data_IF_726222998561
#
_entry.id   IF_726222998561
#
_cell.length_a   1.000
_cell.length_b   1.000
_cell.length_c   1.000
_cell.angle_alpha   90.00
_cell.angle_beta   90.00
_cell.angle_gamma   90.00
#
_symmetry.space_group_name_H-M   'P 1'
#
loop_
_entity.id
_entity.type
_entity.pdbx_description
1 polymer ?
#
# COMPACT_ATOMS: atom_id res chain seq x y z
N UNK A 1 -3.02 31.62 7.50
CA UNK A 1 -2.78 30.40 7.96
C UNK A 1 -2.01 29.90 6.80
N UNK A 2 -0.80 29.42 6.56
CA UNK A 2 -0.65 28.36 5.18
C UNK A 2 -0.85 27.13 5.15
N UNK A 3 -1.42 26.47 4.06
CA UNK A 3 -1.41 25.43 3.88
C UNK A 3 -0.36 24.24 4.65
N UNK A 4 -1.15 23.31 4.91
CA UNK A 4 -0.44 22.23 5.37
C UNK A 4 0.42 21.61 4.69
N UNK A 5 1.66 21.52 4.60
CA UNK A 5 3.31 21.30 3.94
C UNK A 5 3.33 19.29 4.07
N UNK A 6 2.53 19.04 3.00
CA UNK A 6 2.38 17.64 3.10
C UNK A 6 4.23 17.13 2.96
N UNK A 7 4.18 16.11 3.94
CA UNK A 7 5.64 15.92 3.99
C UNK A 7 5.90 14.79 2.93
N UNK A 8 7.03 14.86 2.31
CA UNK A 8 7.69 14.08 1.33
C UNK A 8 7.45 12.50 1.37
N UNK A 9 6.96 12.27 2.49
CA UNK A 9 6.52 10.66 2.33
C UNK A 9 5.58 10.35 2.43
N UNK A 10 4.39 11.31 1.79
CA UNK A 10 3.01 10.97 1.34
C UNK A 10 2.91 10.81 0.02
N UNK A 11 2.35 9.88 -0.83
CA UNK A 11 1.78 10.00 -1.95
C UNK A 11 0.47 9.54 -2.21
N UNK A 12 0.24 10.28 -3.34
CA UNK A 12 -1.66 10.13 -3.37
C UNK A 12 -1.28 9.66 -4.75
N UNK A 13 -2.18 8.39 -5.02
CA UNK A 13 -2.07 7.81 -6.85
C UNK A 13 -3.67 7.96 -7.24
N UNK A 14 -3.53 8.91 -7.88
CA UNK A 14 -5.37 9.10 -8.44
C UNK A 14 -5.46 8.50 -9.79
N UNK A 15 -4.60 8.50 -10.67
CA UNK A 15 -4.63 7.67 -11.85
C UNK A 15 -4.81 6.25 -11.71
N UNK A 16 -5.87 5.99 -12.81
CA UNK A 16 -6.39 4.52 -12.94
C UNK A 16 -6.23 4.27 -14.24
N UNK A 17 -5.90 3.07 -14.74
CA UNK A 17 -6.23 2.43 -15.77
C UNK A 17 -7.43 2.35 -16.58
N UNK A 18 -8.24 3.23 -17.18
CA UNK A 18 -9.78 3.32 -17.68
C UNK A 18 -10.22 1.83 -17.65
N UNK A 19 -9.45 1.04 -18.41
CA UNK A 19 -9.98 -0.52 -19.16
C UNK A 19 -10.18 -1.15 -17.94
N UNK A 20 -9.63 -0.68 -16.78
CA UNK A 20 -9.68 -1.85 -15.28
C UNK A 20 -10.96 -2.14 -14.53
N UNK A 21 -11.41 -2.78 -13.82
CA UNK A 21 -12.45 -3.22 -13.42
C UNK A 21 -12.48 -2.34 -12.33
N UNK A 22 -13.80 -1.68 -11.72
CA UNK A 22 -14.13 -1.54 -10.69
C UNK A 22 -14.05 -2.46 -9.57
N UNK A 23 -13.91 -3.36 -9.67
CA UNK A 23 -13.92 -4.43 -8.68
C UNK A 23 -12.12 -4.51 -8.40
N UNK A 24 -11.63 -4.93 -9.11
CA UNK A 24 -10.37 -4.62 -9.15
C UNK A 24 -9.40 -3.42 -9.85
N UNK A 25 -9.52 -2.25 -9.36
CA UNK A 25 -8.61 -1.41 -10.14
C UNK A 25 -7.51 -1.44 -10.38
N UNK A 26 -6.61 -1.09 -11.63
CA UNK A 26 -5.38 -1.08 -11.53
C UNK A 26 -4.77 0.39 -11.46
N UNK A 27 -4.39 1.08 -10.83
CA UNK A 27 -3.20 2.16 -10.71
C UNK A 27 -2.38 2.43 -12.11
N UNK A 28 -1.84 3.20 -12.88
CA UNK A 28 -1.52 3.11 -13.82
C UNK A 28 -0.26 4.21 -13.49
N UNK A 29 -0.33 4.75 -12.70
CA UNK A 29 0.83 5.66 -12.08
C UNK A 29 2.45 4.87 -12.27
N UNK A 30 2.92 5.82 -12.62
CA UNK A 30 4.61 5.07 -12.59
C UNK A 30 4.41 4.91 -10.86
N UNK A 31 5.93 4.20 -10.88
CA UNK A 31 6.05 3.56 -9.70
C UNK A 31 6.31 5.22 -8.33
N UNK A 32 6.07 4.75 -7.35
CA UNK A 32 6.17 6.04 -6.79
C UNK A 32 7.24 6.04 -6.09
N UNK A 33 8.10 7.25 -5.85
CA UNK A 33 9.50 7.15 -5.70
C UNK A 33 9.15 8.24 -4.12
N UNK A 34 9.88 7.38 -2.96
CA UNK A 34 9.84 7.89 -1.99
C UNK A 34 11.47 8.02 -1.61
N UNK A 35 11.16 9.23 -1.70
CA UNK A 35 13.06 9.92 -1.70
C UNK A 35 13.07 10.52 0.06
N UNK A 36 14.65 9.76 0.28
CA UNK A 36 14.74 10.30 1.34
C UNK A 36 14.39 9.26 2.86
N UNK A 37 13.85 8.29 2.43
CA UNK A 37 13.69 7.18 3.52
C UNK A 37 14.72 6.28 4.08
N UNK A 38 14.73 6.80 5.64
CA UNK A 38 16.10 6.41 6.41
C UNK A 38 15.90 4.59 6.47
N UNK A 39 17.54 4.26 6.27
CA UNK A 39 17.48 2.88 6.46
C UNK A 39 16.99 2.17 8.59
N UNK A 40 15.52 2.22 8.38
CA UNK A 40 14.77 1.84 9.98
C UNK A 40 14.43 0.98 9.61
N UNK A 41 14.79 -0.64 10.67
CA UNK A 41 14.16 -1.29 10.44
C UNK A 41 12.28 -1.58 10.94
N UNK A 42 12.11 -0.69 11.49
CA UNK A 42 10.25 -0.13 11.77
C UNK A 42 9.66 0.44 11.21
N UNK A 43 10.55 0.53 9.27
CA UNK A 43 9.68 1.41 8.87
C UNK A 43 8.94 0.58 7.85
N UNK A 44 7.21 1.33 8.27
CA UNK A 44 6.01 0.72 7.30
C UNK A 44 5.66 1.55 6.11
N UNK A 45 5.25 0.46 5.04
CA UNK A 45 4.34 1.28 4.11
C UNK A 45 3.10 1.11 4.27
N UNK A 46 2.19 2.25 4.85
CA UNK A 46 1.09 2.24 5.05
C UNK A 46 0.36 2.51 3.49
N UNK A 47 -0.57 1.49 3.26
CA UNK A 47 -1.61 2.15 1.94
C UNK A 47 -3.03 2.01 2.81
N UNK A 48 -3.58 3.02 2.07
CA UNK A 48 -4.90 3.73 2.68
C UNK A 48 -5.69 4.21 1.18
N UNK A 49 -6.62 3.05 0.93
CA UNK A 49 -7.70 3.02 -0.14
C UNK A 49 -8.42 3.74 0.67
N UNK A 50 -9.30 4.62 -0.43
CA UNK A 50 -10.11 5.73 -0.57
C UNK A 50 -10.98 5.25 -2.05
N UNK A 51 -12.08 5.43 -1.33
CA UNK A 51 -12.89 5.65 -3.24
C UNK A 51 -13.39 7.19 -2.87
N UNK A 52 -13.21 7.99 -3.92
CA UNK A 52 -14.16 9.41 -4.39
C UNK A 52 -15.29 9.37 -4.98
N UNK A 53 -16.42 9.38 -4.14
CA UNK A 53 -17.56 9.69 -4.14
C UNK A 53 -17.69 10.67 -4.82
N UNK A 54 -18.90 10.69 -5.64
CA UNK A 54 -18.98 12.73 -6.55
C UNK A 54 -21.10 12.39 -6.56
N UNK A 55 -21.45 13.02 -5.90
CA UNK A 55 -22.74 12.96 -5.67
C UNK A 55 -23.39 14.47 -6.11
N UNK A 56 -24.09 14.62 -6.91
CA UNK A 56 -24.12 15.99 -7.87
C UNK A 56 -22.92 17.12 -8.09
N UNK A 57 -23.06 17.92 -6.93
CA UNK A 57 -21.77 19.17 -6.73
C UNK A 57 -20.97 18.57 -5.13
N UNK A 58 -21.12 17.25 -4.62
CA UNK A 58 -20.78 17.19 -3.48
C UNK A 58 -19.55 16.13 -3.55
N UNK A 59 -18.09 16.21 -3.36
CA UNK A 59 -17.12 15.18 -3.28
C UNK A 59 -17.23 14.84 -1.81
N UNK A 60 -16.76 13.92 -1.79
CA UNK A 60 -16.02 13.21 -0.56
C UNK A 60 -15.73 11.97 -0.72
N UNK A 61 -14.60 11.83 0.19
CA UNK A 61 -13.67 10.58 0.05
C UNK A 61 -14.09 9.68 0.88
N UNK A 62 -14.44 8.27 0.95
CA UNK A 62 -14.93 7.10 1.55
C UNK A 62 -14.02 6.35 2.04
N UNK A 63 -13.39 5.99 2.97
CA UNK A 63 -12.71 4.94 3.37
C UNK A 63 -13.17 3.62 2.88
N UNK A 64 -11.97 2.33 2.39
CA UNK A 64 -12.71 1.84 1.90
C UNK A 64 -11.98 0.46 2.39
N UNK A 65 -10.66 0.59 2.71
CA UNK A 65 -9.77 -0.17 3.37
C UNK A 65 -8.43 0.16 3.45
N UNK A 66 -7.58 -0.57 4.39
CA UNK A 66 -5.47 0.07 4.77
C UNK A 66 -5.20 -1.44 4.74
N UNK A 67 -4.04 -1.12 4.59
CA UNK A 67 -3.03 -2.16 4.98
C UNK A 67 -1.48 -1.67 5.20
N UNK A 68 -0.77 -2.44 6.32
CA UNK A 68 0.99 -1.80 6.84
C UNK A 68 1.46 -3.03 5.56
N UNK A 69 2.86 -2.57 5.62
CA UNK A 69 4.06 -3.60 5.31
C UNK A 69 5.44 -3.39 5.57
N UNK A 70 6.72 -3.86 5.87
CA UNK A 70 7.30 -3.52 6.58
C UNK A 70 8.54 -3.24 5.10
N UNK A 71 9.17 -2.25 4.88
CA UNK A 71 9.96 -1.47 3.94
C UNK A 71 11.00 -2.42 4.26
N UNK A 72 11.86 -2.36 5.04
CA UNK A 72 12.84 -3.15 5.16
C UNK A 72 13.03 -4.51 5.26
N UNK A 73 13.81 -5.65 5.18
CA UNK A 73 13.90 -7.17 5.67
C UNK A 73 15.81 -7.09 5.89
N UNK A 74 15.75 -6.62 7.13
CA UNK A 74 16.88 -6.79 7.59
C UNK A 74 17.79 -5.42 7.68
N UNK A 75 19.31 -5.16 6.27
CA UNK A 75 19.38 -3.82 5.94
C UNK A 75 19.04 -3.73 4.64
N UNK A 76 18.29 -4.78 4.03
CA UNK A 76 17.96 -4.43 3.03
C UNK A 76 16.36 -4.34 2.42
N UNK A 77 15.92 -2.99 1.41
CA UNK A 77 14.38 -2.92 1.33
C UNK A 77 14.01 -4.72 0.63
N UNK A 78 12.79 -4.72 1.12
CA UNK A 78 12.22 -5.94 1.38
C UNK A 78 11.36 -5.61 0.06
N UNK A 79 12.18 -6.52 -0.83
CA UNK A 79 11.73 -5.98 -2.62
C UNK A 79 10.84 -7.35 -3.23
N UNK A 80 9.92 -7.00 -3.94
CA UNK A 80 9.04 -8.05 -4.04
C UNK A 80 7.31 -7.01 -4.81
N UNK A 81 6.59 -8.51 -5.12
CA UNK A 81 5.21 -8.52 -5.42
C UNK A 81 4.46 -9.10 -4.17
N UNK A 82 3.76 -7.89 -3.84
CA UNK A 82 2.68 -8.53 -2.20
C UNK A 82 1.69 -8.44 -2.64
N UNK A 83 0.95 -9.69 -2.64
CA UNK A 83 -0.67 -9.37 -2.41
C UNK A 83 -1.10 -8.93 -0.90
N UNK A 84 -1.53 -8.14 -0.52
CA UNK A 84 -1.54 -8.13 0.88
C UNK A 84 -2.68 -7.91 1.28
N UNK A 85 -3.45 -8.43 2.34
CA UNK A 85 -5.10 -8.22 2.99
C UNK A 85 -5.43 -6.41 3.18
N UNK A 86 -6.65 -6.40 2.99
CA UNK A 86 -6.88 -5.17 3.51
C UNK A 86 -7.65 -5.24 4.70
N UNK A 87 -7.87 -4.04 5.43
CA UNK A 87 -7.97 -4.38 7.42
C UNK A 87 -9.41 -2.67 7.00
N UNK A 88 -10.17 -2.84 7.67
CA UNK A 88 -11.65 -2.01 7.71
C UNK A 88 -10.75 -0.87 9.11
N UNK A 89 -11.66 0.16 8.28
CA UNK A 89 -11.67 1.44 9.43
C UNK A 89 -10.27 2.25 9.35
N UNK A 90 -9.27 2.40 10.42
CA UNK A 90 -7.84 3.25 10.23
C UNK A 90 -6.91 2.59 10.75
N UNK A 91 -5.71 2.38 11.13
CA UNK A 91 -4.60 1.96 11.98
C UNK A 91 -4.75 3.29 13.20
N UNK A 92 -4.52 2.65 14.22
CA UNK A 92 -4.29 3.21 15.42
C UNK A 92 -2.68 3.89 15.23
N UNK A 93 -2.23 5.14 15.88
CA UNK A 93 -1.22 5.34 15.93
C UNK A 93 -0.65 3.52 17.36
N UNK A 94 -0.94 3.12 18.18
CA UNK A 94 -0.69 2.44 18.89
C UNK A 94 -0.37 0.94 18.07
N UNK A 95 -1.19 0.76 17.17
CA UNK A 95 -0.93 -0.43 16.37
C UNK A 95 0.06 -0.22 15.29
N UNK A 96 0.41 1.22 14.90
CA UNK A 96 1.04 1.33 13.97
C UNK A 96 2.66 1.09 15.09
N UNK A 97 2.94 1.92 15.84
CA UNK A 97 4.08 1.96 16.98
C UNK A 97 3.88 0.60 17.22
N UNK A 98 2.91 -0.54 17.60
CA UNK A 98 3.45 -2.08 17.55
C UNK A 98 3.67 -2.74 17.12
N UNK A 99 3.63 -2.41 15.86
CA UNK A 99 3.89 -3.14 14.51
C UNK A 99 5.67 -2.52 13.70
N UNK A 100 5.90 -1.58 14.19
CA UNK A 100 7.23 -1.22 13.99
C UNK A 100 8.18 -1.32 14.75
N UNK A 101 7.80 -1.76 16.04
CA UNK A 101 8.90 -2.19 17.51
C UNK A 101 9.09 -4.08 17.53
N UNK A 102 7.49 -4.57 17.07
CA UNK A 102 7.81 -5.96 17.14
C UNK A 102 7.91 -6.73 16.33
N UNK A 103 8.15 -8.42 16.04
CA UNK A 103 8.31 -8.91 14.98
C UNK A 103 6.62 -8.53 13.66
N UNK A 104 6.57 -7.65 12.71
CA UNK A 104 5.20 -7.78 12.13
C UNK A 104 4.58 -8.61 11.98
N UNK A 105 5.09 -9.99 11.46
CA UNK A 105 3.66 -10.83 10.89
C UNK A 105 3.02 -11.53 12.42
N UNK A 106 4.06 -11.22 13.73
CA UNK A 106 3.32 -11.84 14.95
C UNK A 106 2.45 -10.56 15.46
N UNK A 107 3.09 -9.56 15.46
CA UNK A 107 1.97 -8.22 16.16
C UNK A 107 0.83 -8.10 15.08
N UNK A 108 0.73 -8.33 13.71
CA UNK A 108 -0.26 -8.46 12.86
C UNK A 108 -1.28 -9.25 13.18
N UNK A 109 -0.85 -10.93 13.33
CA UNK A 109 -1.62 -11.89 13.80
C UNK A 109 -2.11 -11.65 15.33
N UNK A 110 -1.36 -11.04 16.53
CA UNK A 110 -1.79 -10.71 17.17
C UNK A 110 -3.01 -9.98 17.59
N UNK A 111 -3.16 -8.89 16.82
CA UNK A 111 -4.15 -8.02 16.15
C UNK A 111 -4.97 -8.43 15.99
N UNK A 112 -5.55 -9.33 14.64
CA UNK A 112 -6.28 -9.76 14.21
C UNK A 112 -7.03 -10.78 15.27
N UNK A 113 -6.13 -11.67 16.07
CA UNK A 113 -6.48 -12.44 17.02
C UNK A 113 -7.46 -11.41 18.01
N UNK A 114 -6.77 -10.40 18.29
CA UNK A 114 -7.34 -9.58 19.88
C UNK A 114 -8.72 -9.12 19.41
N UNK A 115 -8.87 -8.58 17.81
CA UNK A 115 -10.29 -8.17 17.24
C UNK A 115 -9.93 -6.97 17.15
N UNK A 116 -8.32 -6.16 17.85
CA UNK A 116 -8.13 -4.87 17.48
C UNK A 116 -8.16 -4.44 15.86
N UNK A 117 -7.62 -5.50 14.89
CA UNK A 117 -7.65 -5.35 13.39
C UNK A 117 -8.70 -6.11 12.91
N UNK A 118 -9.90 -5.65 12.44
CA UNK A 118 -10.54 -6.43 11.32
C UNK A 118 -10.44 -6.44 10.06
N UNK A 119 -10.35 -7.95 9.22
CA UNK A 119 -9.98 -8.15 8.18
C UNK A 119 -10.75 -7.48 7.02
N UNK A 120 -11.21 -7.02 5.87
CA UNK A 120 -12.22 -7.11 4.79
C UNK A 120 -12.06 -8.38 4.43
N UNK A 121 -12.77 -9.18 4.33
CA UNK A 121 -13.19 -10.29 2.91
C UNK A 121 -12.97 -10.41 1.83
N UNK A 122 -12.87 -10.96 1.16
CA UNK A 122 -12.24 -11.11 -0.09
C UNK A 122 -12.09 -9.56 -0.99
N UNK A 123 -10.93 -8.83 0.19
CA UNK A 123 -10.37 -7.65 -0.07
C UNK A 123 -8.75 -7.46 0.04
N UNK A 124 -8.12 -7.14 -1.11
CA UNK A 124 -6.72 -7.22 -0.93
C UNK A 124 -5.91 -6.21 -2.35
N UNK A 125 -4.99 -5.87 -1.56
CA UNK A 125 -3.95 -4.84 -2.68
C UNK A 125 -3.04 -5.85 -2.92
N UNK A 126 -2.24 -5.49 -4.62
CA UNK A 126 -1.56 -5.82 -5.03
C UNK A 126 -0.49 -4.78 -4.64
N UNK A 127 1.12 -4.77 -4.17
CA UNK A 127 2.01 -3.79 -3.89
C UNK A 127 3.25 -4.40 -4.80
N UNK A 128 4.06 -3.52 -5.88
CA UNK A 128 5.59 -3.66 -6.04
C UNK A 128 6.46 -3.09 -5.04
N UNK A 129 6.96 -3.44 -4.25
CA UNK A 129 7.94 -2.24 -3.58
C UNK A 129 9.42 -3.11 -4.18
N UNK A 130 10.26 -1.85 -4.69
CA UNK A 130 11.39 -1.86 -4.84
C UNK A 130 12.62 -1.15 -4.54
N UNK A 131 13.99 -1.21 -4.26
CA UNK A 131 15.21 -0.29 -3.91
C UNK A 131 14.70 0.79 -5.07
N UNK A 132 15.14 1.90 -4.28
CA UNK A 132 15.14 3.25 -5.70
C UNK A 132 16.37 2.89 -6.74
N UNK A 133 17.48 2.24 -5.87
CA UNK A 133 18.42 2.61 -7.08
C UNK A 133 18.34 1.34 -8.26
N UNK A 134 17.28 0.66 -8.11
CA UNK A 134 17.02 -0.56 -8.60
C UNK A 134 15.60 -0.07 -9.73
N UNK A 135 15.06 1.80 -9.77
CA UNK A 135 14.49 2.32 -10.57
C UNK A 135 14.26 1.99 -12.20
N UNK A 136 13.40 1.30 -12.53
CA UNK A 136 13.07 0.68 -14.17
C UNK A 136 13.20 -0.40 -14.60
N UNK A 137 13.27 -1.24 -13.00
CA UNK A 137 13.74 -2.63 -13.67
C UNK A 137 12.26 -3.29 -13.84
N UNK A 138 11.31 -2.74 -13.18
CA UNK A 138 9.73 -3.13 -13.80
C UNK A 138 9.06 -2.70 -14.43
N UNK A 139 9.51 -1.42 -15.05
CA UNK A 139 9.43 -0.54 -16.17
C UNK A 139 9.53 -1.52 -17.76
N UNK A 140 10.34 -2.47 -17.86
CA UNK A 140 10.71 -3.14 -18.89
C UNK A 140 9.64 -4.17 -19.30
N UNK A 141 8.80 -4.21 -20.18
CA UNK A 141 7.62 -5.03 -20.36
C UNK A 141 8.68 -6.15 -21.24
N UNK A 142 8.73 -6.80 -20.18
CA UNK A 142 9.06 -8.35 -20.23
C UNK A 142 7.33 -8.93 -20.49
N UNK A 143 7.22 -8.86 -21.65
CA UNK A 143 5.76 -9.88 -22.43
C UNK A 143 5.40 -11.19 -21.42
N UNK A 144 3.91 -10.97 -20.06
CA UNK A 144 4.06 -11.99 -19.96
C UNK A 144 3.88 -12.96 -20.67
N UNK A 145 5.05 -14.46 -20.68
CA UNK A 145 4.85 -15.13 -22.01
C UNK A 145 3.20 -15.83 -21.69
N UNK A 146 2.65 -15.62 -22.98
CA UNK A 146 1.43 -16.48 -23.41
C UNK A 146 1.49 -17.72 -22.58
N UNK A 147 0.39 -18.14 -22.12
CA UNK A 147 0.58 -19.46 -21.52
C UNK A 147 0.17 -20.53 -23.22
N UNK A 148 0.84 -21.20 -22.97
CA UNK A 148 1.06 -22.65 -24.27
C UNK A 148 -0.32 -22.72 -24.68
N UNK A 149 -1.52 -22.44 -25.71
CA UNK A 149 -2.38 -23.05 -26.72
C UNK A 149 -2.25 -24.46 -26.22
N UNK A 150 -3.66 -24.73 -25.85
CA UNK A 150 -4.00 -26.24 -25.42
C UNK A 150 -4.82 -26.62 -27.02
#
# INVERSE_FOLDING_TARGET
RSPPQRSANVRITESIEWDSSLRSPVWDSLAAHLQSVPLEKGALLVVDLRCLTQIREARSLKPQGWTAFPIFKGTLVNAGIYQLPLFSGSPTLELLQQLQQENFEDALQQAVSSKRLKLLESASVVISLLDAQRFGEWDSAQSRPEPPSQ
#
